data_IF_828070984320
#
_entry.id   IF_828070984320
#
_cell.length_a   1.000
_cell.length_b   1.000
_cell.length_c   1.000
_cell.angle_alpha   90.00
_cell.angle_beta   90.00
_cell.angle_gamma   90.00
#
_symmetry.space_group_name_H-M   'P 1'
#
loop_
_entity.id
_entity.type
_entity.pdbx_description
1 polymer ?
#
# COMPACT_ATOMS: atom_id res chain seq x y z
N UNK A 1 -4.14 17.51 -11.98
CA UNK A 1 -4.09 16.00 -12.26
C UNK A 1 -5.46 15.63 -13.35
N UNK A 2 -4.89 15.05 -14.58
CA UNK A 2 -5.37 14.39 -15.43
C UNK A 2 -6.89 13.48 -15.04
N UNK A 3 -7.80 12.99 -15.47
CA UNK A 3 -8.70 12.31 -15.00
C UNK A 3 -8.24 11.17 -14.94
N UNK A 4 -7.30 10.31 -15.89
CA UNK A 4 -6.78 9.09 -15.59
C UNK A 4 -5.84 8.89 -14.68
N UNK A 5 -4.93 10.05 -14.40
CA UNK A 5 -4.25 9.40 -13.01
C UNK A 5 -4.94 9.36 -11.86
N UNK A 6 -6.29 9.94 -11.69
CA UNK A 6 -7.09 9.52 -10.23
C UNK A 6 -8.02 8.19 -10.91
N UNK A 7 -8.10 8.04 -12.12
CA UNK A 7 -8.45 6.44 -11.67
C UNK A 7 -8.27 5.39 -11.65
N UNK A 8 -6.58 5.75 -12.33
CA UNK A 8 -5.52 4.45 -11.58
C UNK A 8 -5.55 4.92 -10.08
N UNK A 9 -5.30 5.42 -9.38
CA UNK A 9 -5.02 5.94 -7.89
C UNK A 9 -6.26 5.19 -7.44
N UNK A 10 -7.71 5.16 -7.69
CA UNK A 10 -9.09 5.17 -7.36
C UNK A 10 -8.72 3.54 -7.88
N UNK A 11 -8.37 3.12 -8.58
CA UNK A 11 -8.53 1.78 -9.04
C UNK A 11 -7.52 0.95 -7.67
N UNK A 12 -6.48 1.37 -7.86
CA UNK A 12 -5.16 0.85 -6.94
C UNK A 12 -6.12 0.54 -5.65
N UNK A 13 -6.56 1.87 -4.93
CA UNK A 13 -6.69 2.20 -3.60
C UNK A 13 -7.70 0.87 -3.25
N UNK A 14 -8.84 0.41 -4.22
CA UNK A 14 -10.33 0.08 -4.24
C UNK A 14 -9.55 -1.48 -3.57
N UNK A 15 -8.61 -1.60 -5.22
CA UNK A 15 -8.28 -3.11 -4.99
C UNK A 15 -7.45 -3.78 -3.95
N UNK A 16 -6.18 -2.25 -3.43
CA UNK A 16 -5.41 -2.53 -2.05
C UNK A 16 -6.83 -3.03 -0.49
N UNK A 17 -7.71 -2.31 -0.45
CA UNK A 17 -8.51 -2.32 0.30
C UNK A 17 -9.69 -3.43 0.35
N UNK A 18 -9.82 -4.31 -1.25
CA UNK A 18 -10.50 -5.34 -1.05
C UNK A 18 -9.71 -6.42 -1.04
N UNK A 19 -8.44 -6.60 -1.10
CA UNK A 19 -7.54 -7.60 -0.40
C UNK A 19 -7.98 -7.68 1.03
N UNK A 20 -7.83 -6.16 1.63
CA UNK A 20 -7.52 -6.15 3.07
C UNK A 20 -8.80 -6.42 3.30
N UNK A 21 -9.49 -6.59 3.22
CA UNK A 21 -10.57 -6.61 3.40
C UNK A 21 -11.36 -5.08 4.74
N UNK A 22 -10.98 -4.50 3.91
CA UNK A 22 -11.09 -3.37 4.72
C UNK A 22 -10.42 -2.74 6.19
N UNK A 23 -9.29 -3.73 6.58
CA UNK A 23 -8.59 -3.91 7.37
C UNK A 23 -7.31 -2.97 7.69
N UNK A 24 -6.76 -2.40 8.88
CA UNK A 24 -5.55 -2.16 8.45
C UNK A 24 -4.71 -3.24 8.83
N UNK A 25 -3.65 -3.22 8.13
CA UNK A 25 -2.59 -4.69 7.71
C UNK A 25 -1.34 -4.37 8.64
N UNK A 26 -1.28 -3.29 9.56
CA UNK A 26 -0.06 -2.43 9.85
C UNK A 26 -0.12 -3.81 11.34
N UNK A 27 1.29 -4.01 11.28
CA UNK A 27 2.16 -5.01 12.21
C UNK A 27 1.41 -4.73 13.43
N UNK A 28 0.53 -5.98 14.20
CA UNK A 28 -0.13 -5.92 15.54
C UNK A 28 -1.41 -4.83 15.73
N UNK A 29 -2.00 -4.20 14.82
CA UNK A 29 -3.09 -3.42 14.54
C UNK A 29 -4.52 -4.49 14.39
N UNK A 30 -5.58 -3.66 15.02
CA UNK A 30 -6.74 -4.25 14.84
C UNK A 30 -7.66 -3.25 14.49
N UNK A 31 -7.78 -2.34 13.66
CA UNK A 31 -7.93 -1.28 13.23
C UNK A 31 -8.78 -2.05 12.02
N UNK A 32 -9.98 -1.39 12.21
CA UNK A 32 -11.17 -2.16 11.03
C UNK A 32 -11.74 -1.59 10.52
N UNK A 33 -11.99 -0.85 9.06
CA UNK A 33 -13.18 0.51 8.55
C UNK A 33 -14.50 -0.87 7.97
N UNK A 34 -15.34 0.01 6.98
CA UNK A 34 -16.18 -0.68 6.26
C UNK A 34 -15.79 0.05 4.90
N UNK A 35 -16.04 -0.71 4.07
CA UNK A 35 -16.35 -0.06 2.46
C UNK A 35 -16.90 1.50 2.36
N UNK A 36 -17.29 1.22 2.84
CA UNK A 36 -18.23 3.13 2.93
C UNK A 36 -17.19 4.31 3.20
N UNK A 37 -16.79 3.35 4.45
CA UNK A 37 -15.95 4.33 5.56
C UNK A 37 -14.53 4.43 5.40
N UNK A 38 -13.50 3.02 4.67
CA UNK A 38 -12.20 2.73 4.22
C UNK A 38 -11.43 4.17 3.37
N UNK A 39 -12.31 4.94 2.59
CA UNK A 39 -11.76 6.18 2.11
C UNK A 39 -11.11 7.50 2.83
N UNK A 40 -11.85 7.57 3.73
CA UNK A 40 -11.74 8.41 4.93
C UNK A 40 -10.67 7.54 6.27
N UNK A 41 -10.79 6.52 6.31
CA UNK A 41 -10.08 5.95 8.12
C UNK A 41 -8.77 4.76 7.25
N UNK A 42 -8.64 4.43 5.79
CA UNK A 42 -7.67 3.18 5.32
C UNK A 42 -6.78 4.65 4.21
N UNK A 43 -5.77 4.56 4.08
CA UNK A 43 -4.95 4.78 2.98
C UNK A 43 -4.10 3.85 1.99
N UNK A 44 -4.06 3.43 0.84
CA UNK A 44 -3.55 2.48 0.02
C UNK A 44 -2.04 3.09 -0.11
N UNK A 45 -0.96 2.31 0.95
CA UNK A 45 0.51 3.10 1.06
C UNK A 45 1.30 2.10 0.16
N UNK A 46 1.97 2.75 -0.70
CA UNK A 46 2.81 2.13 -1.68
C UNK A 46 3.91 1.48 -0.64
N UNK A 47 4.76 0.19 -0.68
CA UNK A 47 5.58 -0.71 0.19
C UNK A 47 7.02 0.02 -0.31
N UNK A 48 7.17 -0.05 -1.93
CA UNK A 48 8.32 0.14 -2.24
C UNK A 48 8.10 1.61 -2.92
N UNK A 49 8.27 2.64 -2.60
CA UNK A 49 8.47 3.62 -3.55
C UNK A 49 8.24 3.59 -5.02
N UNK A 50 7.22 4.53 -4.96
CA UNK A 50 6.39 4.82 -6.16
C UNK A 50 7.19 4.64 -7.66
N UNK A 51 8.56 6.33 -7.37
CA UNK A 51 9.24 5.89 -8.34
C UNK A 51 10.39 5.21 -8.67
N UNK A 52 10.48 4.25 -7.36
CA UNK A 52 11.54 2.80 -7.73
C UNK A 52 10.58 1.98 -8.36
N UNK A 53 9.42 2.12 -8.34
CA UNK A 53 8.38 0.91 -9.70
C UNK A 53 8.55 1.03 -10.97
N UNK A 54 8.52 -0.05 -11.76
CA UNK A 54 7.96 0.26 -13.09
C UNK A 54 6.81 1.01 -13.51
N UNK A 55 6.39 1.76 -13.94
CA UNK A 55 5.18 2.34 -14.20
C UNK A 55 4.43 2.94 -13.30
N UNK A 56 5.32 3.01 -12.02
CA UNK A 56 4.74 3.89 -10.44
C UNK A 56 3.96 3.00 -9.68
N UNK A 57 3.91 1.73 -10.07
CA UNK A 57 3.96 0.42 -8.77
C UNK A 57 2.57 0.42 -7.97
N UNK A 58 1.61 1.04 -8.91
CA UNK A 58 0.28 1.11 -8.59
C UNK A 58 -0.55 -0.07 -8.92
N UNK A 59 0.35 -1.49 -8.26
CA UNK A 59 -0.44 -2.84 -7.99
C UNK A 59 -0.84 -3.27 -6.94
N UNK A 60 -1.64 -4.20 -6.93
CA UNK A 60 -1.85 -4.64 -5.20
C UNK A 60 -1.10 -5.56 -4.71
N UNK A 61 -0.03 -5.68 -5.47
CA UNK A 61 1.26 -6.80 -4.67
C UNK A 61 2.54 -5.71 -4.68
N UNK A 62 2.36 -4.13 -4.81
CA UNK A 62 3.01 -3.37 -3.87
C UNK A 62 1.97 -2.27 -2.95
N UNK A 63 0.93 -2.72 -2.89
CA UNK A 63 0.25 -1.56 -1.36
C UNK A 63 -0.05 -2.32 -0.29
N UNK A 64 -0.24 -1.35 0.43
CA UNK A 64 -0.71 -2.18 1.76
C UNK A 64 -1.90 -1.14 2.35
N UNK A 65 -2.96 -1.83 3.27
CA UNK A 65 -3.78 -0.91 3.57
C UNK A 65 -3.23 -0.42 5.03
N UNK A 66 -3.21 0.29 5.21
CA UNK A 66 -3.03 1.08 6.75
C UNK A 66 -4.05 2.24 7.12
N UNK A 67 -4.09 1.97 8.55
CA UNK A 67 -4.64 3.59 9.25
C UNK A 67 -4.07 4.60 9.63
N UNK A 68 -4.39 6.03 10.08
CA UNK A 68 -3.33 7.11 9.49
C UNK A 68 -1.90 6.69 10.28
N UNK A 69 -2.14 6.32 11.42
CA UNK A 69 -0.81 5.74 12.76
C UNK A 69 -0.27 4.79 12.46
N UNK A 70 -0.85 3.93 11.59
CA UNK A 70 0.32 3.01 10.51
C UNK A 70 0.79 3.75 9.40
N UNK A 71 0.04 4.33 8.91
CA UNK A 71 0.86 4.90 7.57
C UNK A 71 1.56 5.79 7.64
N UNK A 72 2.12 6.15 8.83
CA UNK A 72 2.76 7.26 9.21
C UNK A 72 3.81 6.60 9.92
N UNK A 73 3.99 5.49 10.62
CA UNK A 73 4.98 4.32 10.82
C UNK A 73 5.58 3.86 9.56
N UNK A 74 5.15 3.50 8.81
CA UNK A 74 5.36 2.99 6.94
C UNK A 74 6.50 4.16 6.50
N UNK A 75 5.61 5.42 6.31
CA UNK A 75 6.26 6.50 5.67
C UNK A 75 7.54 7.01 6.04
N UNK A 76 7.85 6.42 7.57
CA UNK A 76 9.66 7.05 8.31
C UNK A 76 10.47 6.22 7.37
N UNK A 77 10.06 4.71 6.88
CA UNK A 77 11.18 4.52 6.07
C UNK A 77 11.45 5.02 4.78
N UNK A 78 9.94 5.74 4.01
CA UNK A 78 10.56 6.31 3.03
C UNK A 78 10.83 7.59 3.30
N UNK A 79 10.76 8.07 3.88
CA UNK A 79 11.65 9.58 4.95
C UNK A 79 13.23 9.32 5.07
N UNK A 80 13.02 8.82 5.96
CA UNK A 80 14.57 8.49 6.78
C UNK A 80 15.32 7.20 5.82
N UNK A 81 14.88 6.28 5.26
CA UNK A 81 15.81 5.04 5.01
C UNK A 81 15.84 3.94 6.60
N UNK A 82 15.25 4.63 7.83
CA UNK A 82 15.54 3.55 8.90
C UNK A 82 13.93 3.17 8.95
N UNK A 83 13.32 2.08 9.33
CA UNK A 83 12.38 1.27 9.32
C UNK A 83 11.82 1.40 10.51
N UNK A 84 10.88 1.54 11.26
CA UNK A 84 10.43 1.07 12.87
C UNK A 84 10.05 -0.08 12.85
N UNK A 85 10.52 -1.25 14.25
CA UNK A 85 10.04 -2.39 14.33
C UNK A 85 8.70 -2.70 13.62
N UNK A 86 9.11 -3.94 12.59
CA UNK A 86 7.72 -4.58 11.82
C UNK A 86 7.38 -4.07 10.59
N UNK A 87 8.05 -2.54 10.30
CA UNK A 87 7.38 -1.88 9.19
C UNK A 87 8.35 -1.72 8.01
N UNK A 88 9.34 -2.38 8.42
CA UNK A 88 10.74 -2.55 7.00
C UNK A 88 9.56 -3.10 5.84
N UNK A 89 9.75 -2.75 4.82
CA UNK A 89 9.33 -2.95 3.59
C UNK A 89 9.06 -4.46 3.33
N UNK A 90 10.13 -5.40 3.48
CA UNK A 90 10.21 -7.15 3.36
C UNK A 90 9.04 -7.51 4.37
N UNK A 91 8.82 -6.65 5.48
CA UNK A 91 8.12 -7.01 6.16
C UNK A 91 6.56 -6.66 6.06
N UNK A 92 6.57 -5.86 5.41
CA UNK A 92 5.35 -5.32 5.26
C UNK A 92 5.21 -6.27 3.86
N UNK A 93 5.75 -6.92 3.12
CA UNK A 93 5.49 -7.47 1.66
C UNK A 93 4.86 -8.74 2.29
N UNK A 94 5.19 -9.29 3.25
CA UNK A 94 5.19 -10.90 4.12
C UNK A 94 4.00 -10.55 4.70
N UNK A 95 3.02 -9.45 5.10
CA UNK A 95 2.05 -9.80 5.80
C UNK A 95 0.75 -9.18 4.77
N UNK A 96 0.87 -8.99 3.35
CA UNK A 96 0.11 -9.25 2.40
C UNK A 96 0.36 -10.38 1.33
N UNK A 97 1.31 -11.34 1.81
CA UNK A 97 1.99 -12.54 1.04
C UNK A 97 2.56 -11.64 -0.04
N UNK A 98 3.11 -10.94 -0.48
CA UNK A 98 3.27 -10.19 -1.79
C UNK A 98 5.11 -10.53 -1.67
N UNK A 99 6.07 -9.67 -2.65
CA UNK A 99 7.54 -9.55 -2.39
C UNK A 99 7.49 -8.38 -3.15
N UNK A 100 8.74 -7.89 -2.99
CA UNK A 100 9.30 -6.53 -4.26
C UNK A 100 9.56 -7.22 -5.94
N UNK A 101 9.55 -8.45 -5.77
CA UNK A 101 9.65 -8.93 -7.32
C UNK A 101 8.22 -9.00 -8.03
N UNK A 102 7.08 -9.35 -6.73
CA UNK A 102 6.00 -9.96 -7.41
C UNK A 102 5.59 -8.25 -7.89
N UNK A 103 5.46 -7.34 -7.08
CA UNK A 103 5.35 -6.22 -7.51
C UNK A 103 5.98 -5.33 -8.36
N UNK A 104 7.07 -5.46 -8.74
CA UNK A 104 7.66 -5.53 -9.98
C UNK A 104 7.47 -5.87 -11.40
N UNK A 105 6.91 -7.50 -11.11
CA UNK A 105 6.45 -7.98 -12.20
C UNK A 105 4.69 -7.48 -12.59
N UNK A 106 4.28 -7.38 -11.83
CA UNK A 106 2.84 -6.83 -12.11
C UNK A 106 2.82 -5.39 -12.57
N UNK A 107 3.59 -4.66 -11.78
CA UNK A 107 3.62 -3.30 -12.18
C UNK A 107 4.41 -3.10 -13.64
N UNK A 108 5.05 -4.02 -14.12
CA UNK A 108 5.53 -4.00 -15.59
C UNK A 108 4.51 -4.41 -16.42
N UNK A 109 3.44 -5.08 -15.97
CA UNK A 109 2.18 -5.75 -17.24
C UNK A 109 1.88 -4.44 -17.09
N UNK A 110 1.12 -3.17 -16.21
CA UNK A 110 0.87 -2.39 -16.38
C UNK A 110 0.60 -1.85 -17.69
N UNK A 111 -0.41 -1.08 -18.43
CA UNK A 111 -0.84 -0.61 -19.58
C UNK A 111 -0.07 0.90 -20.12
#
# INVERSE_FOLDING_TARGET
MSAQKKQVRAAFRDAVFARARYRCEGPGCAFTSTRERAEAELDAHHITDRNEMPKGGYVVENGIALCPACHAKAEQFHATGEALPGFHPDELYRIIASSREKAERASRRLR
#
